data_IF_888235243599
#
_entry.id   IF_888235243599
#
_cell.length_a   1.000
_cell.length_b   1.000
_cell.length_c   1.000
_cell.angle_alpha   90.00
_cell.angle_beta   90.00
_cell.angle_gamma   90.00
#
_symmetry.space_group_name_H-M   'P 1'
#
loop_
_entity.id
_entity.type
_entity.pdbx_description
1 polymer ?
#
# COMPACT_ATOMS: atom_id res chain seq x y z
N UNK A 1 -32.54 46.99 15.99
CA UNK A 1 -32.99 46.38 14.72
C UNK A 1 -31.69 45.93 13.50
N UNK A 2 -31.04 44.74 13.73
CA UNK A 2 -29.85 44.42 13.14
C UNK A 2 -29.93 43.65 12.00
N UNK A 3 -29.79 44.14 10.73
CA UNK A 3 -30.61 43.50 9.52
C UNK A 3 -29.14 42.05 9.14
N UNK A 4 -29.54 40.93 9.47
CA UNK A 4 -28.73 40.04 9.52
C UNK A 4 -28.18 39.32 7.81
N UNK A 5 -27.96 39.74 6.91
CA UNK A 5 -27.19 39.52 5.99
C UNK A 5 -27.64 37.69 5.84
N UNK A 6 -28.54 37.03 5.16
CA UNK A 6 -27.84 35.38 4.70
C UNK A 6 -26.81 35.44 3.68
N UNK A 7 -26.14 34.36 4.47
CA UNK A 7 -25.04 33.74 3.90
C UNK A 7 -25.54 33.09 2.61
N UNK A 8 -25.18 33.77 1.36
CA UNK A 8 -24.83 32.65 0.35
C UNK A 8 -24.63 31.09 0.16
N UNK A 9 -24.98 30.53 -0.14
CA UNK A 9 -24.73 28.77 -0.20
C UNK A 9 -23.84 28.77 -1.14
N UNK A 10 -22.82 28.33 -1.52
CA UNK A 10 -22.68 28.86 -2.76
C UNK A 10 -22.67 27.17 -3.37
N UNK A 11 -24.18 27.46 -4.66
CA UNK A 11 -24.28 25.94 -4.86
C UNK A 11 -22.91 25.73 -6.20
N UNK A 12 -22.34 24.99 -5.81
CA UNK A 12 -21.36 24.58 -6.49
C UNK A 12 -22.10 23.29 -7.39
N UNK A 13 -21.81 23.91 -8.50
CA UNK A 13 -22.74 22.78 -9.59
C UNK A 13 -22.26 21.30 -10.07
N UNK A 14 -22.39 20.57 -10.09
CA UNK A 14 -22.79 19.06 -10.54
C UNK A 14 -21.56 18.98 -11.11
N UNK A 15 -21.39 19.66 -12.62
CA UNK A 15 -20.42 19.61 -13.82
C UNK A 15 -19.57 20.28 -12.95
N UNK A 16 -19.39 21.44 -12.21
CA UNK A 16 -17.64 22.06 -11.77
C UNK A 16 -17.05 21.18 -11.05
N UNK A 17 -17.63 20.36 -9.95
CA UNK A 17 -16.94 19.41 -9.21
C UNK A 17 -16.55 18.25 -9.90
N UNK A 18 -17.34 17.54 -11.20
CA UNK A 18 -16.92 16.52 -12.22
C UNK A 18 -15.99 17.20 -12.69
N UNK A 19 -16.10 18.13 -13.08
CA UNK A 19 -14.15 18.34 -13.99
C UNK A 19 -13.16 19.08 -13.11
N UNK A 20 -13.49 19.05 -11.93
CA UNK A 20 -12.33 19.13 -10.88
C UNK A 20 -12.01 18.27 -10.62
N UNK A 21 -12.33 17.56 -10.19
CA UNK A 21 -11.71 15.67 -10.17
C UNK A 21 -11.72 14.64 -11.60
N UNK A 22 -11.72 15.12 -12.59
CA UNK A 22 -11.15 15.15 -13.94
C UNK A 22 -10.21 15.45 -13.83
N UNK A 23 -9.96 16.99 -13.65
CA UNK A 23 -8.43 17.46 -13.58
C UNK A 23 -7.53 16.88 -12.38
N UNK A 24 -7.91 16.96 -11.52
CA UNK A 24 -7.21 15.60 -10.11
C UNK A 24 -6.78 14.79 -10.44
N UNK A 25 -7.14 13.83 -10.91
CA UNK A 25 -7.36 12.52 -12.04
C UNK A 25 -5.95 12.63 -12.67
N UNK A 26 -6.27 13.31 -13.71
CA UNK A 26 -5.16 14.00 -14.59
C UNK A 26 -3.76 13.99 -14.08
N UNK A 27 -3.65 15.15 -13.29
CA UNK A 27 -2.55 15.53 -12.28
C UNK A 27 -1.90 14.27 -11.51
N UNK A 28 -2.57 13.38 -11.04
CA UNK A 28 -2.11 12.20 -10.29
C UNK A 28 -2.18 11.08 -11.15
N UNK A 29 -2.74 10.90 -12.08
CA UNK A 29 -2.19 9.76 -13.31
C UNK A 29 -0.69 10.33 -13.39
N UNK A 30 -0.50 11.71 -14.14
CA UNK A 30 1.01 12.22 -14.70
C UNK A 30 1.93 11.77 -13.21
N UNK A 31 1.46 12.24 -12.33
CA UNK A 31 2.69 12.28 -11.11
C UNK A 31 3.16 11.05 -11.03
N UNK A 32 2.03 9.69 -10.61
CA UNK A 32 2.42 8.53 -10.68
C UNK A 32 3.41 7.77 -11.73
N UNK A 33 3.19 8.59 -12.70
CA UNK A 33 3.95 7.81 -14.06
C UNK A 33 5.20 8.30 -13.48
N UNK A 34 5.36 9.57 -13.54
CA UNK A 34 7.02 10.07 -13.52
C UNK A 34 7.17 9.86 -12.47
N UNK A 35 7.24 9.78 -11.44
CA UNK A 35 7.56 9.24 -9.89
C UNK A 35 7.95 8.10 -10.35
N UNK A 36 7.40 6.81 -10.70
CA UNK A 36 7.61 5.07 -11.10
C UNK A 36 9.07 5.44 -11.66
N UNK A 37 9.02 6.21 -13.14
CA UNK A 37 9.43 6.11 -14.51
C UNK A 37 11.33 6.56 -13.78
N UNK A 38 11.34 8.26 -12.97
CA UNK A 38 12.01 8.95 -12.91
C UNK A 38 12.43 9.39 -11.33
N UNK A 39 11.62 8.72 -10.55
CA UNK A 39 11.96 8.90 -9.08
C UNK A 39 11.45 9.59 -8.79
N UNK A 40 10.87 9.81 -7.47
CA UNK A 40 10.25 11.41 -6.66
C UNK A 40 11.45 12.32 -6.91
N UNK A 41 12.71 12.41 -6.43
CA UNK A 41 13.18 13.43 -6.12
C UNK A 41 13.41 14.33 -7.61
N UNK A 42 13.48 13.04 -8.71
CA UNK A 42 13.95 13.86 -10.31
C UNK A 42 12.77 14.32 -10.85
N UNK A 43 11.37 14.35 -10.03
CA UNK A 43 10.68 14.90 -10.80
C UNK A 43 9.90 16.36 -10.39
N UNK A 44 10.01 17.33 -11.32
CA UNK A 44 9.22 18.34 -11.35
C UNK A 44 7.52 18.65 -11.50
N UNK A 45 7.08 19.38 -10.90
CA UNK A 45 5.51 20.44 -10.71
C UNK A 45 5.50 20.39 -12.61
N UNK A 46 6.63 21.39 -12.89
CA UNK A 46 6.47 22.04 -14.51
C UNK A 46 6.38 20.14 -15.34
N UNK A 47 7.19 19.13 -15.19
CA UNK A 47 6.99 18.12 -15.80
C UNK A 47 5.74 17.38 -15.84
N UNK A 48 5.51 17.71 -14.65
CA UNK A 48 3.71 16.89 -14.10
C UNK A 48 2.56 17.52 -15.22
N UNK A 49 2.61 19.04 -15.09
CA UNK A 49 1.81 19.66 -16.02
C UNK A 49 1.85 19.73 -17.49
N UNK A 50 3.24 19.61 -18.20
CA UNK A 50 3.26 19.06 -19.17
C UNK A 50 2.78 17.67 -19.76
N UNK A 51 3.18 16.61 -18.79
CA UNK A 51 2.70 15.19 -19.08
C UNK A 51 1.34 15.39 -18.65
N UNK A 52 0.34 16.25 -18.06
CA UNK A 52 -1.13 15.88 -17.87
C UNK A 52 -1.69 17.50 -18.85
N UNK A 53 -1.22 17.76 -19.57
CA UNK A 53 -1.42 18.35 -20.69
C UNK A 53 -2.47 19.58 -19.98
N UNK A 54 -1.81 20.09 -18.76
CA UNK A 54 -2.75 21.19 -18.21
C UNK A 54 -0.98 22.38 -18.03
N UNK A 55 -1.93 23.25 -18.16
CA UNK A 55 -0.88 24.46 -17.56
C UNK A 55 -0.12 24.39 -16.17
N UNK A 56 0.78 24.78 -15.85
CA UNK A 56 1.88 24.85 -14.48
C UNK A 56 1.08 25.51 -13.16
N UNK A 57 0.21 26.73 -13.37
CA UNK A 57 -0.75 27.37 -12.48
C UNK A 57 -1.86 26.49 -11.90
N UNK A 58 -2.79 25.48 -12.71
CA UNK A 58 -3.38 24.60 -12.71
C UNK A 58 -2.99 23.76 -11.84
N UNK A 59 -1.67 23.09 -11.73
CA UNK A 59 -1.58 22.53 -10.98
C UNK A 59 -1.20 22.93 -9.60
N UNK A 60 -0.44 23.79 -9.82
CA UNK A 60 -0.01 24.53 -8.01
C UNK A 60 -1.60 25.10 -7.71
N UNK A 61 -2.53 24.95 -8.35
CA UNK A 61 -3.55 25.57 -7.54
C UNK A 61 -4.42 24.34 -6.49
N UNK A 62 -4.39 23.00 -7.60
CA UNK A 62 -4.63 21.76 -7.11
C UNK A 62 -4.17 20.81 -6.35
N UNK A 63 -3.06 21.49 -6.05
CA UNK A 63 -2.01 20.37 -5.22
C UNK A 63 -0.93 21.06 -4.18
N UNK A 64 -0.65 22.60 -4.62
CA UNK A 64 0.61 23.19 -4.22
C UNK A 64 1.73 22.79 -4.43
N UNK A 65 2.19 21.57 -3.78
CA UNK A 65 3.55 21.11 -4.04
C UNK A 65 3.90 19.59 -4.33
N UNK A 66 4.85 18.80 -4.65
CA UNK A 66 4.81 17.70 -5.58
C UNK A 66 4.65 16.59 -4.15
N UNK A 67 5.11 17.03 -2.58
CA UNK A 67 4.65 16.29 -1.65
C UNK A 67 3.42 15.80 -1.23
N UNK A 68 2.10 17.29 -1.52
CA UNK A 68 1.00 16.94 -1.41
C UNK A 68 0.46 16.15 -2.73
N UNK A 69 1.03 15.96 -3.76
CA UNK A 69 0.59 15.22 -4.89
C UNK A 69 0.78 13.99 -4.43
N UNK A 70 2.52 13.06 -4.04
CA UNK A 70 2.53 11.99 -3.45
C UNK A 70 1.54 11.38 -2.22
N UNK A 71 1.40 12.62 -1.25
CA UNK A 71 0.70 11.91 -0.08
C UNK A 71 -0.80 11.59 -0.42
N UNK A 72 -1.50 12.17 -1.81
CA UNK A 72 -2.97 12.04 -2.13
C UNK A 72 -2.70 10.55 -3.08
N UNK A 73 -1.53 10.50 -4.06
CA UNK A 73 -1.84 8.98 -4.13
C UNK A 73 -1.56 7.91 -3.51
N UNK A 74 -0.94 8.19 -2.09
CA UNK A 74 -0.99 7.21 -1.41
C UNK A 74 -1.88 7.24 -0.85
N UNK A 75 -3.25 8.22 -0.14
CA UNK A 75 -4.48 8.11 0.49
C UNK A 75 -5.74 7.56 -0.64
N UNK A 76 -5.73 8.02 -1.79
CA UNK A 76 -6.47 6.91 -2.57
C UNK A 76 -5.53 5.84 -3.04
N UNK A 77 -4.31 4.89 -2.79
CA UNK A 77 -4.07 3.61 -3.12
C UNK A 77 -4.41 2.91 -1.35
N UNK A 78 -4.14 3.51 -0.38
CA UNK A 78 -4.61 2.79 1.28
C UNK A 78 -6.40 2.41 0.76
N UNK A 79 -6.04 1.21 1.00
CA UNK A 79 -7.95 0.02 0.89
C UNK A 79 -7.56 0.81 2.47
N UNK A 80 -8.81 1.26 2.73
CA UNK A 80 -9.90 1.44 4.38
C UNK A 80 -10.23 0.17 4.83
N UNK A 81 -10.28 -0.91 3.85
CA UNK A 81 -10.47 -2.58 3.97
C UNK A 81 -9.43 -2.67 4.27
N UNK A 82 -8.11 -2.92 4.42
CA UNK A 82 -7.11 -3.51 4.93
C UNK A 82 -7.07 -4.15 6.65
N UNK A 83 -7.27 -3.42 7.72
CA UNK A 83 -7.56 -3.86 8.79
C UNK A 83 -9.01 -4.59 9.30
N UNK A 84 -10.03 -4.36 8.74
CA UNK A 84 -11.16 -5.51 8.43
C UNK A 84 -10.45 -6.78 7.51
N UNK A 85 -9.91 -6.80 6.51
CA UNK A 85 -9.50 -8.37 5.73
C UNK A 85 -8.33 -8.76 6.67
N UNK A 86 -7.32 -7.82 7.24
CA UNK A 86 -6.52 -8.57 8.41
C UNK A 86 -7.50 -9.32 9.74
N UNK A 87 -8.36 -8.62 9.77
CA UNK A 87 -9.40 -9.71 10.80
C UNK A 87 -9.59 -10.61 10.68
N UNK A 88 -10.26 -10.83 9.56
CA UNK A 88 -10.48 -12.32 8.67
C UNK A 88 -9.85 -13.05 8.43
N UNK A 89 -8.29 -12.72 8.59
CA UNK A 89 -7.19 -13.70 8.76
C UNK A 89 -7.23 -14.21 9.79
N UNK A 90 -7.11 -13.14 10.82
CA UNK A 90 -6.68 -14.29 12.30
C UNK A 90 -7.99 -15.02 12.45
N UNK A 91 -9.26 -14.76 12.21
CA UNK A 91 -10.72 -15.63 12.19
C UNK A 91 -10.14 -16.58 11.56
N UNK A 92 -9.48 -17.40 10.14
CA UNK A 92 -9.53 -18.64 10.04
C UNK A 92 -9.26 -20.08 11.30
N UNK A 93 -10.45 -20.72 10.58
CA UNK A 93 -10.45 -21.74 11.72
C UNK A 93 -9.01 -22.41 11.66
N UNK A 94 -8.09 -23.21 10.66
CA UNK A 94 -7.15 -23.74 10.71
C UNK A 94 -5.94 -22.42 10.77
N UNK A 95 -4.69 -23.44 10.63
CA UNK A 95 -2.97 -22.66 10.96
C UNK A 95 -2.82 -22.72 9.15
N UNK A 96 -3.31 -23.64 8.24
CA UNK A 96 -2.83 -23.22 7.46
C UNK A 96 -3.35 -22.70 6.41
N UNK A 97 -5.11 -22.31 6.81
CA UNK A 97 -5.82 -21.33 6.30
C UNK A 97 -5.50 -19.90 6.73
N UNK A 98 -5.13 -19.41 7.91
CA UNK A 98 -4.58 -18.18 8.05
C UNK A 98 -3.47 -17.78 7.26
N UNK A 99 -2.10 -18.77 7.06
CA UNK A 99 -0.94 -18.83 6.38
C UNK A 99 -1.38 -18.28 4.96
N UNK A 100 -2.48 -19.48 4.13
CA UNK A 100 -3.24 -18.79 2.90
C UNK A 100 -3.80 -17.59 3.13
N UNK A 101 -4.29 -16.98 3.85
CA UNK A 101 -5.16 -15.27 3.85
C UNK A 101 -4.11 -14.68 4.33
N UNK A 102 -2.66 -15.07 5.35
CA UNK A 102 -1.58 -13.96 4.63
C UNK A 102 -1.06 -14.04 3.40
N UNK A 103 -0.37 -14.64 2.89
CA UNK A 103 -0.33 -14.55 1.66
C UNK A 103 -1.04 -14.12 0.15
N UNK A 104 -2.96 -14.36 0.49
CA UNK A 104 -3.27 -13.15 -0.55
C UNK A 104 -3.52 -12.00 -0.27
N UNK A 105 -3.64 -11.74 1.44
CA UNK A 105 -3.58 -10.31 1.49
C UNK A 105 -2.24 -9.43 1.51
N UNK A 106 -1.25 -10.38 1.03
CA UNK A 106 0.34 -9.82 0.77
C UNK A 106 -0.08 -9.52 -0.93
N UNK A 107 -0.21 -10.42 -1.26
CA UNK A 107 -0.80 -10.24 -2.97
C UNK A 107 -1.75 -8.97 -3.36
N UNK A 108 -3.10 -9.11 -2.58
CA UNK A 108 -3.72 -8.48 -2.99
C UNK A 108 -3.30 -6.29 -2.21
N UNK A 109 -2.17 -6.27 -1.65
CA UNK A 109 -1.79 -4.72 -1.09
C UNK A 109 -0.57 -4.85 -2.47
N UNK A 110 0.47 -6.10 -2.33
CA UNK A 110 1.22 -5.29 -3.36
C UNK A 110 0.60 -5.44 -5.03
N UNK A 111 -0.40 -5.81 -5.37
CA UNK A 111 -0.43 -5.59 -6.73
C UNK A 111 -1.34 -4.28 -6.98
N UNK A 112 -2.06 -3.96 -6.51
CA UNK A 112 -2.60 -2.32 -6.02
C UNK A 112 -1.84 -1.26 -5.49
N UNK A 113 -0.53 -1.79 -4.48
CA UNK A 113 -0.48 -0.75 -4.36
C UNK A 113 1.38 -0.67 -4.88
N UNK A 114 1.48 -1.46 -4.84
CA UNK A 114 3.26 -2.11 -5.28
C UNK A 114 4.21 -1.00 -5.63
N UNK A 115 3.22 -0.48 -6.96
CA UNK A 115 4.01 1.21 -7.85
C UNK A 115 3.88 2.56 -6.47
N UNK A 116 3.15 2.60 -5.76
CA UNK A 116 2.92 4.01 -4.88
C UNK A 116 4.10 3.04 -3.28
N UNK A 117 4.13 2.07 -3.05
CA UNK A 117 4.86 1.42 -2.40
C UNK A 117 6.41 2.28 -2.70
N UNK A 118 7.09 1.38 -3.95
CA UNK A 118 7.78 1.89 -4.54
C UNK A 118 8.80 3.16 -4.85
N UNK A 119 7.67 3.97 -4.92
CA UNK A 119 7.99 5.32 -5.24
C UNK A 119 7.68 6.33 -3.59
N UNK A 120 7.06 5.48 -2.73
CA UNK A 120 7.55 6.05 -1.70
C UNK A 120 8.40 5.58 -0.79
N UNK A 121 9.30 4.31 -1.09
CA UNK A 121 10.35 3.88 -0.39
C UNK A 121 11.30 4.90 -1.64
N UNK A 122 11.55 5.39 -2.42
CA UNK A 122 12.24 6.17 -3.37
C UNK A 122 12.10 7.45 -2.72
N UNK A 123 11.16 7.99 -2.16
CA UNK A 123 10.93 9.32 -1.78
C UNK A 123 11.94 9.49 -0.16
N UNK A 124 11.48 8.28 0.27
CA UNK A 124 11.80 8.30 1.50
C UNK A 124 13.68 8.85 1.71
N UNK A 125 14.57 8.69 0.97
CA UNK A 125 16.04 9.29 0.75
C UNK A 125 15.87 10.99 1.21
N UNK A 126 14.71 11.08 0.26
CA UNK A 126 14.48 12.82 -0.05
C UNK A 126 13.99 13.82 0.69
N UNK A 127 12.84 12.67 1.32
CA UNK A 127 11.96 13.58 2.75
C UNK A 127 11.83 12.43 3.84
N UNK A 128 11.59 12.97 4.97
CA UNK A 128 11.92 12.70 6.01
C UNK A 128 10.44 11.93 6.71
N UNK A 129 9.61 12.72 5.67
CA UNK A 129 7.75 12.23 5.96
C UNK A 129 7.78 10.78 5.47
N UNK A 130 8.53 11.10 4.65
CA UNK A 130 8.05 9.85 3.90
C UNK A 130 8.89 8.55 4.34
N UNK A 131 10.22 8.78 4.89
CA UNK A 131 11.04 7.83 5.54
C UNK A 131 10.10 7.77 7.15
N UNK A 132 9.47 8.36 7.49
CA UNK A 132 8.17 7.79 8.55
C UNK A 132 7.02 7.03 8.65
N UNK A 133 6.56 7.24 7.22
CA UNK A 133 5.62 6.54 6.66
C UNK A 133 5.92 5.06 5.99
N UNK A 134 7.27 4.94 5.39
CA UNK A 134 7.73 3.74 5.26
C UNK A 134 8.19 2.71 6.73
N UNK A 135 8.56 3.38 7.67
CA UNK A 135 8.76 2.79 9.08
C UNK A 135 7.69 2.75 9.58
N UNK A 136 6.34 3.14 9.61
CA UNK A 136 5.32 3.11 9.96
C UNK A 136 4.23 2.02 9.36
N UNK A 137 4.33 1.52 7.96
CA UNK A 137 4.06 0.84 7.51
C UNK A 137 4.80 -0.56 7.87
N UNK A 138 6.20 -0.78 7.29
CA UNK A 138 6.83 -1.65 7.84
C UNK A 138 6.84 -2.21 9.06
N UNK A 139 6.24 -1.07 10.12
CA UNK A 139 6.03 -1.61 11.86
C UNK A 139 4.64 -2.23 11.14
N UNK A 140 3.75 -1.85 11.02
CA UNK A 140 2.28 -2.59 10.59
C UNK A 140 2.51 -3.48 10.21
N UNK A 141 3.17 -3.91 9.44
CA UNK A 141 3.38 -5.32 8.64
C UNK A 141 3.79 -6.07 9.89
N UNK A 142 4.97 -5.74 10.23
CA UNK A 142 5.19 -7.11 10.97
C UNK A 142 4.56 -6.84 12.64
N UNK A 143 4.33 -6.41 12.75
CA UNK A 143 2.69 -6.23 14.29
C UNK A 143 1.73 -7.39 12.98
N UNK A 144 1.02 -7.07 11.86
CA UNK A 144 0.36 -7.88 11.44
C UNK A 144 0.65 -9.77 11.80
N UNK A 145 2.12 -9.63 11.02
CA UNK A 145 2.68 -11.11 11.38
C UNK A 145 2.72 -11.67 12.03
N UNK A 146 3.38 -10.98 13.34
CA UNK A 146 3.26 -11.29 14.44
C UNK A 146 2.14 -11.88 15.57
N UNK A 147 0.54 -11.21 14.78
CA UNK A 147 -0.41 -11.89 15.42
C UNK A 147 -1.00 -12.89 14.60
N UNK A 148 -0.35 -13.20 13.51
CA UNK A 148 -0.55 -14.88 12.79
C UNK A 148 0.52 -15.66 13.89
N UNK A 149 2.13 -15.26 14.11
CA UNK A 149 2.88 -16.03 14.72
C UNK A 149 2.26 -16.53 16.07
N UNK A 150 1.75 -15.66 17.00
CA UNK A 150 1.30 -15.69 18.27
C UNK A 150 -0.06 -17.01 17.80
N UNK A 151 -0.65 -16.40 17.07
CA UNK A 151 -1.93 -17.67 16.73
C UNK A 151 -1.72 -18.59 16.43
N UNK A 152 -0.73 -19.35 15.54
CA UNK A 152 -0.17 -19.82 15.51
C UNK A 152 0.93 -21.22 16.90
N UNK A 153 1.69 -20.02 17.44
CA UNK A 153 2.33 -20.87 18.52
C UNK A 153 1.42 -21.13 20.06
N UNK A 154 -0.09 -20.07 20.25
CA UNK A 154 -0.92 -20.82 21.40
C UNK A 154 -1.60 -22.23 20.77
N UNK A 155 -1.92 -22.28 19.07
CA UNK A 155 -2.68 -23.53 19.06
C UNK A 155 -1.59 -24.92 19.09
N UNK A 156 0.35 -24.61 19.29
CA UNK A 156 0.85 -25.85 19.43
C UNK A 156 1.02 -26.05 17.75
N UNK A 157 0.83 -25.18 16.43
CA UNK A 157 0.97 -25.38 14.88
C UNK A 157 2.32 -25.40 14.48
N UNK A 158 3.08 -24.25 14.91
CA UNK A 158 4.25 -24.26 14.75
C UNK A 158 5.17 -25.89 14.62
N UNK A 159 6.53 -25.71 13.90
CA UNK A 159 7.48 -26.83 14.07
C UNK A 159 8.17 -26.39 15.76
N UNK A 160 8.36 -27.63 16.28
CA UNK A 160 9.24 -27.26 17.35
C UNK A 160 10.61 -27.02 17.56
N UNK A 161 11.40 -26.69 16.01
CA UNK A 161 12.40 -26.24 16.02
C UNK A 161 11.93 -24.33 16.18
N UNK A 162 10.92 -23.61 15.66
CA UNK A 162 10.91 -22.68 14.98
C UNK A 162 10.08 -21.99 16.30
N UNK A 163 10.54 -20.70 16.67
CA UNK A 163 9.86 -19.93 17.23
C UNK A 163 8.62 -18.74 16.85
N UNK A 164 8.26 -18.12 17.76
CA UNK A 164 7.15 -17.11 17.42
C UNK A 164 7.38 -16.14 17.13
N UNK A 165 8.90 -15.94 17.60
CA UNK A 165 9.74 -14.36 16.82
C UNK A 165 10.32 -15.15 15.03
N UNK A 166 10.87 -16.29 15.03
CA UNK A 166 11.40 -16.94 13.68
C UNK A 166 10.21 -16.86 12.74
N UNK A 167 9.09 -17.38 13.33
CA UNK A 167 7.80 -17.37 12.66
C UNK A 167 6.85 -16.20 11.55
N UNK A 168 7.45 -15.07 13.00
CA UNK A 168 6.93 -13.49 12.68
C UNK A 168 8.01 -13.17 11.37
N UNK A 169 9.28 -13.41 12.00
CA UNK A 169 10.42 -12.93 10.92
C UNK A 169 10.00 -13.25 9.57
N UNK A 170 10.29 -14.41 9.14
CA UNK A 170 10.27 -15.62 8.18
C UNK A 170 9.02 -14.80 7.16
N UNK A 171 7.44 -14.82 7.97
CA UNK A 171 6.34 -14.08 7.24
C UNK A 171 6.35 -12.79 6.71
N UNK A 172 7.45 -12.18 7.70
CA UNK A 172 7.51 -10.34 7.45
C UNK A 172 8.11 -10.56 6.24
N UNK A 173 9.47 -11.12 6.06
CA UNK A 173 10.08 -11.14 4.67
C UNK A 173 9.70 -11.33 3.97
N UNK A 174 9.14 -12.74 3.61
CA UNK A 174 8.54 -13.43 2.22
C UNK A 174 7.41 -12.89 1.70
N UNK A 175 6.39 -12.46 3.17
CA UNK A 175 5.17 -11.28 1.99
C UNK A 175 5.79 -9.69 2.38
N UNK A 176 6.92 -9.41 1.88
CA UNK A 176 7.52 -8.27 1.44
C UNK A 176 6.93 -7.76 0.11
N UNK A 177 6.80 -6.61 -0.04
CA UNK A 177 6.82 -5.80 -1.24
C UNK A 177 7.98 -6.15 -2.41
N UNK A 178 9.29 -6.27 -1.51
CA UNK A 178 10.29 -6.28 -2.48
C UNK A 178 10.35 -8.08 -2.86
N UNK A 179 10.13 -8.50 -2.36
CA UNK A 179 9.83 -10.20 -2.81
C UNK A 179 9.01 -10.24 -3.76
N UNK A 180 7.65 -9.42 -3.63
CA UNK A 180 6.71 -9.55 -4.89
C UNK A 180 7.28 -9.02 -5.94
N UNK A 181 7.94 -7.61 -5.78
CA UNK A 181 8.39 -7.04 -7.18
C UNK A 181 9.89 -7.70 -7.64
N UNK A 182 10.46 -8.82 -7.12
CA UNK A 182 11.43 -9.33 -7.62
C UNK A 182 10.98 -10.72 -8.37
N UNK A 183 9.93 -11.68 -8.00
CA UNK A 183 9.17 -12.70 -8.17
C UNK A 183 8.34 -12.06 -9.25
N UNK A 184 7.50 -11.44 -9.05
CA UNK A 184 5.91 -11.11 -9.74
C UNK A 184 6.62 -9.82 -11.07
N UNK A 185 6.99 -8.23 -10.70
CA UNK A 185 7.34 -7.69 -11.48
C UNK A 185 8.71 -7.68 -12.33
N UNK A 186 9.70 -8.57 -11.82
CA UNK A 186 11.40 -8.60 -12.24
C UNK A 186 11.28 -9.99 -13.30
N UNK A 187 10.76 -10.99 -12.90
CA UNK A 187 10.34 -12.32 -13.09
C UNK A 187 9.60 -13.01 -13.84
N UNK A 188 8.64 -12.12 -13.48
CA UNK A 188 7.52 -12.61 -14.47
C UNK A 188 6.20 -13.11 -14.17
N UNK A 189 6.03 -13.63 -12.64
CA UNK A 189 5.36 -14.52 -12.47
C UNK A 189 4.03 -14.00 -12.42
N UNK A 190 2.83 -15.16 -12.32
CA UNK A 190 1.55 -14.51 -12.14
C UNK A 190 1.44 -14.28 -10.49
N UNK A 191 0.39 -13.49 -9.92
CA UNK A 191 -0.05 -13.25 -8.72
C UNK A 191 -0.43 -14.26 -8.51
N UNK A 192 -1.54 -15.19 -8.95
CA UNK A 192 -1.57 -16.92 -8.78
C UNK A 192 -0.30 -17.65 -8.20
N UNK A 193 0.40 -17.75 -9.11
CA UNK A 193 1.91 -18.33 -8.84
C UNK A 193 2.63 -17.78 -7.61
N UNK A 194 2.88 -16.57 -7.48
CA UNK A 194 3.39 -15.81 -6.39
C UNK A 194 2.27 -16.03 -5.21
N UNK A 195 1.25 -16.33 -5.30
CA UNK A 195 0.44 -16.70 -3.64
C UNK A 195 0.03 -17.76 -3.40
N UNK A 196 0.40 -18.84 -4.20
CA UNK A 196 0.85 -20.07 -4.30
C UNK A 196 2.25 -20.78 -3.85
N UNK A 197 3.48 -19.89 -4.49
CA UNK A 197 4.15 -20.08 -3.55
C UNK A 197 4.48 -19.59 -2.35
N UNK A 198 3.84 -18.42 -2.42
CA UNK A 198 4.47 -18.08 -0.57
C UNK A 198 3.76 -18.70 0.22
N UNK A 199 2.26 -18.97 0.23
CA UNK A 199 0.96 -19.42 1.18
C UNK A 199 2.44 -21.02 0.97
N UNK A 200 2.79 -21.69 0.12
CA UNK A 200 3.19 -23.09 0.30
C UNK A 200 4.40 -23.11 0.98
N UNK A 201 5.61 -21.97 0.72
CA UNK A 201 6.60 -21.95 1.45
C UNK A 201 6.55 -21.49 2.93
N UNK A 202 5.58 -20.65 3.30
CA UNK A 202 5.11 -20.40 4.71
C UNK A 202 5.01 -21.59 5.46
N UNK A 203 3.87 -22.33 4.89
CA UNK A 203 3.72 -23.65 5.80
C UNK A 203 4.40 -24.51 5.65
N UNK A 204 5.14 -25.08 4.49
CA UNK A 204 6.25 -25.65 4.62
C UNK A 204 7.10 -25.74 5.63
N UNK A 205 7.63 -24.29 5.76
CA UNK A 205 8.56 -23.68 6.62
C UNK A 205 8.35 -23.12 8.19
N UNK A 206 7.28 -23.38 8.39
CA UNK A 206 6.70 -22.63 9.59
C UNK A 206 5.56 -23.45 10.42
N UNK A 207 4.61 -24.85 9.84
CA UNK A 207 3.93 -25.37 10.00
C UNK A 207 4.42 -26.70 10.74
N UNK A 208 4.12 -27.43 11.97
CA UNK A 208 4.50 -28.89 12.02
C UNK A 208 3.90 -29.72 10.95
N UNK A 209 3.90 -30.82 11.15
CA UNK A 209 3.29 -32.16 11.07
C UNK A 209 1.66 -31.95 11.93
N UNK A 210 0.56 -31.83 11.44
CA UNK A 210 -0.40 -32.09 12.47
C UNK A 210 -0.49 -33.64 12.02
N UNK A 211 -0.70 -34.40 13.60
CA UNK A 211 -0.66 -35.73 13.31
C UNK A 211 -2.18 -36.13 12.36
#
# INVERSE_FOLDING_TARGET
MTDVKPQRKQYESPRRSEQLDATRRRILEAARRLFRDKGYANTTMNEIARESGLAVPTVYKNFGNKRRLLLELIEQTIDSRVPAEFASVIQQTTPRARIAGLAAMAVHLASTAADVISIVMGASGADPQFAEMVRRISEGRRQNAARVARSLARERALRPEVSEEQARDVMYALASPEIYELLVTRSGWSDDQFETWLSSTLAGSLLGLVP
#
